data_IF_852362811914
#
_entry.id   IF_852362811914
#
_cell.length_a   1.000
_cell.length_b   1.000
_cell.length_c   1.000
_cell.angle_alpha   90.00
_cell.angle_beta   90.00
_cell.angle_gamma   90.00
#
_symmetry.space_group_name_H-M   'P 1'
#
loop_
_entity.id
_entity.type
_entity.pdbx_description
1 polymer ?
#
# COMPACT_ATOMS: atom_id res chain seq x y z
N UNK A 1 -0.35 18.06 14.54
CA UNK A 1 -0.93 17.45 13.70
C UNK A 1 -1.97 16.15 13.61
N UNK A 2 -3.36 16.20 13.21
CA UNK A 2 -3.97 15.18 13.87
C UNK A 2 -3.90 13.47 13.35
N UNK A 3 -3.51 12.75 14.34
CA UNK A 3 -3.45 11.58 14.52
C UNK A 3 -4.88 11.28 14.05
N UNK A 4 -5.39 11.17 13.02
CA UNK A 4 -6.21 10.70 12.72
C UNK A 4 -6.18 8.89 11.45
N UNK A 5 -6.72 7.96 12.58
CA UNK A 5 -6.25 6.82 12.40
C UNK A 5 -6.84 6.38 11.30
N UNK A 6 -5.84 5.02 10.35
CA UNK A 6 -6.11 4.54 9.43
C UNK A 6 -8.02 4.29 9.10
N UNK A 7 -8.76 4.22 10.00
CA UNK A 7 -10.21 4.08 9.67
C UNK A 7 -11.07 5.46 9.47
N UNK A 8 -10.48 6.74 10.56
CA UNK A 8 -11.55 7.79 10.48
C UNK A 8 -10.57 8.30 9.26
N UNK A 9 -9.39 7.86 8.02
CA UNK A 9 -9.17 8.64 6.81
C UNK A 9 -9.29 7.57 6.20
N UNK A 10 -10.16 6.67 6.19
CA UNK A 10 -10.71 5.98 5.22
C UNK A 10 -12.13 6.49 4.67
N UNK A 11 -13.09 6.36 5.68
CA UNK A 11 -14.17 7.01 6.14
C UNK A 11 -13.99 8.30 5.37
N UNK A 12 -12.93 9.18 6.33
CA UNK A 12 -13.49 10.66 5.33
C UNK A 12 -12.75 11.10 3.90
N UNK A 13 -12.06 9.90 3.55
CA UNK A 13 -11.64 10.00 2.10
C UNK A 13 -12.80 9.41 1.13
N UNK A 14 -13.73 8.54 2.00
CA UNK A 14 -14.62 7.55 0.86
C UNK A 14 -15.89 9.04 0.81
N UNK A 15 -16.13 9.82 1.81
CA UNK A 15 -17.62 10.47 2.13
C UNK A 15 -16.65 11.92 1.15
N UNK A 16 -15.68 11.92 1.17
CA UNK A 16 -15.69 13.64 0.52
C UNK A 16 -15.04 13.48 -1.03
N UNK A 17 -14.72 12.17 -1.35
CA UNK A 17 -14.72 12.05 -2.51
C UNK A 17 -15.56 11.81 -3.68
N UNK A 18 -16.32 12.12 -5.00
CA UNK A 18 -17.62 11.67 -5.70
C UNK A 18 -16.82 10.67 -6.14
N UNK A 19 -16.07 10.26 -6.86
CA UNK A 19 -15.58 9.20 -7.48
C UNK A 19 -14.53 8.13 -6.92
N UNK A 20 -14.74 7.51 -5.22
CA UNK A 20 -13.38 7.00 -4.98
C UNK A 20 -13.08 5.87 -5.35
N UNK A 21 -11.94 5.27 -4.79
CA UNK A 21 -11.40 4.03 -5.16
C UNK A 21 -12.07 3.00 -4.54
N UNK A 22 -12.55 1.55 -5.22
CA UNK A 22 -13.17 0.47 -4.56
C UNK A 22 -11.88 -0.30 -4.26
N UNK A 23 -12.04 -1.38 -3.71
CA UNK A 23 -11.22 -2.36 -2.89
C UNK A 23 -10.06 -3.09 -4.10
N UNK A 24 -11.25 -3.27 -5.57
CA UNK A 24 -10.93 -3.94 -6.55
C UNK A 24 -9.64 -3.25 -7.35
N UNK A 25 -9.45 -1.86 -7.12
CA UNK A 25 -8.39 -1.40 -7.51
C UNK A 25 -7.29 -1.25 -6.43
N UNK A 26 -7.21 -1.43 -5.27
CA UNK A 26 -5.95 -1.68 -4.74
C UNK A 26 -5.95 -2.88 -4.14
N UNK A 27 -6.74 -4.36 -4.92
CA UNK A 27 -6.64 -5.78 -4.57
C UNK A 27 -5.31 -6.17 -5.36
N UNK A 28 -5.20 -5.17 -6.93
CA UNK A 28 -3.86 -5.72 -7.68
C UNK A 28 -2.45 -4.78 -6.80
N UNK A 29 -2.22 -3.82 -5.90
CA UNK A 29 -1.30 -3.60 -5.20
C UNK A 29 -1.25 -4.48 -4.29
N UNK A 30 -2.16 -4.93 -3.33
CA UNK A 30 -1.85 -5.73 -2.15
C UNK A 30 -1.73 -6.96 -2.25
N UNK A 31 -2.15 -7.64 -3.66
CA UNK A 31 -1.75 -9.07 -4.38
C UNK A 31 -0.03 -9.08 -4.39
N UNK A 32 0.46 -7.94 -5.11
CA UNK A 32 1.99 -7.73 -5.22
C UNK A 32 2.99 -7.55 -3.87
N UNK A 33 1.95 -6.85 -3.04
CA UNK A 33 3.12 -6.46 -1.91
C UNK A 33 2.50 -8.29 -0.82
N UNK A 34 1.96 -8.89 -0.86
CA UNK A 34 1.39 -10.18 -0.59
C UNK A 34 2.54 -11.13 -0.98
N UNK A 35 2.84 -10.94 -2.17
CA UNK A 35 3.87 -11.80 -2.58
C UNK A 35 5.20 -11.50 -2.26
N UNK A 36 5.97 -9.82 -2.61
CA UNK A 36 6.73 -9.63 -1.42
C UNK A 36 6.82 -10.16 -0.40
N UNK A 37 5.88 -10.01 0.78
CA UNK A 37 6.32 -10.04 2.12
C UNK A 37 6.82 -11.62 2.34
N UNK A 38 6.07 -12.50 1.77
CA UNK A 38 6.34 -13.96 1.98
C UNK A 38 7.67 -14.19 1.38
N UNK A 39 8.58 -13.67 0.71
CA UNK A 39 9.80 -13.70 0.14
C UNK A 39 10.78 -13.25 1.17
N UNK A 40 10.29 -12.01 1.59
CA UNK A 40 11.09 -11.71 2.39
C UNK A 40 10.90 -12.28 4.16
N UNK A 41 9.84 -12.75 4.10
CA UNK A 41 10.02 -13.85 5.54
C UNK A 41 10.59 -14.79 5.04
N UNK A 42 10.96 -15.29 4.27
CA UNK A 42 11.64 -16.54 3.86
C UNK A 42 13.34 -16.03 3.72
N UNK A 43 13.40 -15.01 3.31
CA UNK A 43 15.00 -14.09 3.52
C UNK A 43 15.33 -13.70 5.00
N UNK A 44 14.33 -13.24 5.23
CA UNK A 44 15.12 -12.27 6.84
C UNK A 44 14.74 -13.29 7.94
N UNK A 45 14.88 -14.75 8.34
CA UNK A 45 14.89 -15.48 9.35
C UNK A 45 16.52 -15.23 10.10
N UNK A 46 17.44 -14.94 9.61
CA UNK A 46 18.51 -14.10 10.08
C UNK A 46 19.26 -12.77 10.61
N UNK A 47 18.09 -11.87 9.86
CA UNK A 47 18.09 -10.41 10.10
C UNK A 47 17.24 -9.35 9.50
N UNK A 48 17.34 -8.17 9.24
CA UNK A 48 16.86 -7.10 9.26
C UNK A 48 16.77 -7.09 7.70
N UNK A 49 17.71 -6.35 7.14
CA UNK A 49 17.75 -6.51 5.70
C UNK A 49 17.43 -7.32 4.73
N UNK A 50 17.14 -6.94 3.70
CA UNK A 50 16.76 -7.53 2.70
C UNK A 50 17.54 -7.86 1.22
N UNK A 51 17.34 -8.91 0.59
CA UNK A 51 18.74 -8.99 -0.49
C UNK A 51 18.34 -7.65 -1.87
N UNK A 52 19.28 -7.19 -2.39
CA UNK A 52 19.13 -6.08 -3.19
C UNK A 52 18.09 -6.77 -4.50
N UNK A 53 18.03 -8.29 -4.14
CA UNK A 53 16.76 -8.85 -5.29
C UNK A 53 15.50 -8.25 -5.48
N UNK A 54 15.08 -8.67 -3.33
CA UNK A 54 13.86 -8.20 -3.08
C UNK A 54 14.05 -6.47 -3.30
N UNK A 55 15.06 -5.83 -3.09
CA UNK A 55 14.86 -4.29 -2.75
C UNK A 55 14.34 -4.24 -4.40
N UNK A 56 14.76 -4.70 -5.77
CA UNK A 56 14.44 -4.44 -7.01
C UNK A 56 12.91 -4.88 -7.09
N UNK A 57 12.38 -5.74 -6.90
CA UNK A 57 11.37 -6.08 -6.41
C UNK A 57 9.98 -5.15 -6.12
N UNK A 58 10.50 -4.24 -4.88
CA UNK A 58 9.77 -3.40 -4.54
C UNK A 58 10.13 -1.78 -5.28
N UNK A 59 10.80 -1.60 -5.87
CA UNK A 59 11.36 -0.73 -6.68
C UNK A 59 9.99 -0.79 -7.61
N UNK A 60 10.32 -1.95 -8.24
CA UNK A 60 9.02 -2.43 -9.33
C UNK A 60 7.60 -2.33 -8.86
N UNK A 61 7.45 -2.89 -7.58
CA UNK A 61 5.86 -2.63 -7.19
C UNK A 61 5.84 -0.96 -6.90
N UNK A 62 6.67 -0.36 -6.73
CA UNK A 62 6.35 1.51 -7.05
C UNK A 62 5.71 1.88 -8.22
N UNK A 63 6.91 1.22 -9.34
CA UNK A 63 7.12 1.44 -10.82
C UNK A 63 5.31 0.87 -10.98
N UNK A 64 4.66 -0.19 -10.85
CA UNK A 64 3.61 -0.69 -11.37
C UNK A 64 2.36 0.30 -10.48
N UNK A 65 2.39 1.06 -9.10
CA UNK A 65 1.90 1.50 -8.35
C UNK A 65 1.34 2.94 -9.34
N UNK A 66 2.73 3.63 -9.85
CA UNK A 66 3.08 4.76 -10.41
C UNK A 66 2.05 4.78 -11.61
N UNK A 67 2.23 3.98 -12.73
CA UNK A 67 1.61 3.55 -14.07
C UNK A 67 -0.17 3.33 -13.83
N UNK A 68 -0.36 2.39 -12.41
CA UNK A 68 -1.99 2.31 -12.47
C UNK A 68 -2.45 3.85 -12.20
N UNK A 69 -1.85 4.64 -11.37
CA UNK A 69 -1.95 6.18 -10.86
C UNK A 69 -1.94 7.22 -11.78
N UNK A 70 -1.13 6.92 -13.05
CA UNK A 70 -1.07 7.53 -14.17
C UNK A 70 -2.60 6.98 -15.14
N UNK A 71 -2.96 5.88 -15.31
CA UNK A 71 -4.02 5.09 -16.04
C UNK A 71 -4.92 5.84 -15.64
N UNK A 72 -5.77 5.43 -13.81
CA UNK A 72 -6.61 5.52 -13.09
C UNK A 72 -6.71 6.68 -12.05
N UNK A 73 -7.30 8.13 -12.80
CA UNK A 73 -6.90 9.35 -11.87
C UNK A 73 -7.21 9.41 -9.91
N UNK A 74 -8.79 8.30 -10.19
CA UNK A 74 -8.59 7.97 -8.55
C UNK A 74 -8.13 7.21 -7.71
N UNK A 75 -7.09 6.67 -8.10
CA UNK A 75 -5.62 5.97 -7.66
C UNK A 75 -4.87 7.02 -7.72
N UNK A 76 -4.97 7.92 -8.09
CA UNK A 76 -3.70 8.72 -8.21
C UNK A 76 -4.09 9.95 -6.99
N UNK A 77 -5.25 10.07 -6.49
CA UNK A 77 -6.17 10.64 -5.92
C UNK A 77 -6.25 9.70 -4.31
N UNK A 78 -5.80 8.80 -4.28
CA UNK A 78 -5.90 7.96 -3.50
C UNK A 78 -4.34 7.94 -2.93
N UNK A 79 -3.29 7.64 -3.63
CA UNK A 79 -2.38 7.73 -3.73
C UNK A 79 -1.83 9.02 -2.48
N UNK A 80 -2.29 10.32 -3.31
CA UNK A 80 -1.90 11.52 -2.90
C UNK A 80 -2.69 11.57 -1.11
N UNK A 81 -3.44 11.01 -0.91
CA UNK A 81 -4.16 10.83 1.05
C UNK A 81 -4.02 10.12 1.15
N UNK A 82 -3.19 8.72 0.95
CA UNK A 82 -2.67 7.92 1.77
C UNK A 82 -1.10 7.79 1.51
N UNK A 83 -0.55 8.75 0.71
CA UNK A 83 1.03 8.91 0.34
C UNK A 83 1.79 7.06 0.32
N UNK A 84 1.10 6.52 -0.51
CA UNK A 84 1.30 5.16 -0.60
C UNK A 84 2.54 4.70 -1.35
N UNK A 85 2.69 5.71 -2.96
CA UNK A 85 3.49 5.68 -3.48
C UNK A 85 5.29 5.95 -2.64
N UNK A 86 4.54 7.21 -1.82
CA UNK A 86 5.88 7.78 -0.79
C UNK A 86 6.49 6.80 0.08
N UNK A 87 5.40 6.11 0.88
CA UNK A 87 5.94 5.11 1.72
C UNK A 87 6.47 3.72 1.02
N UNK A 88 6.50 3.61 -0.16
CA UNK A 88 6.94 2.50 -1.01
C UNK A 88 8.40 2.83 -1.19
N UNK A 89 8.59 4.31 -1.81
CA UNK A 89 10.09 4.64 -1.72
C UNK A 89 10.82 4.92 -1.26
N UNK A 90 10.19 4.51 0.55
CA UNK A 90 11.26 4.99 1.82
C UNK A 90 11.27 3.65 2.25
N UNK A 91 11.05 2.46 1.70
CA UNK A 91 11.33 0.95 2.19
C UNK A 91 13.14 0.81 2.40
N UNK A 92 13.50 0.77 1.11
CA UNK A 92 14.89 0.70 1.04
C UNK A 92 15.00 -1.04 1.08
N UNK A 93 16.08 -1.27 1.34
CA UNK A 93 16.53 -2.50 2.20
C UNK A 93 16.16 -2.71 3.26
N UNK A 94 15.00 -2.06 4.12
CA UNK A 94 14.59 -2.67 5.58
C UNK A 94 13.24 -3.43 5.41
N UNK A 95 13.68 -4.70 6.07
CA UNK A 95 12.40 -5.64 5.92
C UNK A 95 11.50 -5.00 6.89
N UNK A 96 11.46 -4.67 8.01
CA UNK A 96 10.67 -3.85 9.11
C UNK A 96 9.74 -2.94 8.69
N UNK A 97 10.61 -1.94 7.33
CA UNK A 97 9.25 -0.85 6.49
C UNK A 97 8.95 -1.39 5.85
N UNK A 98 8.78 -2.47 4.80
CA UNK A 98 8.23 -3.14 4.08
C UNK A 98 7.17 -3.32 5.15
N UNK A 99 7.22 -4.29 6.33
CA UNK A 99 6.10 -5.30 7.36
C UNK A 99 5.34 -3.74 7.89
N UNK A 100 5.79 -2.79 8.40
CA UNK A 100 4.99 -1.09 8.43
C UNK A 100 4.33 -0.86 7.12
N UNK A 101 4.62 -1.18 6.22
CA UNK A 101 3.86 -0.65 4.63
C UNK A 101 2.90 -1.64 4.14
N UNK A 102 3.33 -2.61 4.54
CA UNK A 102 2.10 -3.85 4.09
C UNK A 102 1.36 -3.74 5.11
N UNK A 103 1.60 -3.70 6.33
CA UNK A 103 0.75 -3.89 7.43
C UNK A 103 -0.76 -2.24 7.53
N UNK A 104 0.13 -1.19 7.13
CA UNK A 104 -0.71 -0.03 6.76
C UNK A 104 -1.49 -0.41 5.34
N UNK A 105 -1.32 -0.98 4.63
CA UNK A 105 -2.05 -1.40 3.23
C UNK A 105 -3.39 -2.25 3.52
N UNK A 106 -2.44 -3.50 4.73
CA UNK A 106 -3.85 -4.47 5.24
C UNK A 106 -4.86 -3.54 5.76
N UNK A 107 -4.61 -2.89 6.69
CA UNK A 107 -5.24 -2.22 7.88
C UNK A 107 -6.21 -1.38 6.91
N UNK A 108 -6.02 -0.55 5.84
CA UNK A 108 -6.88 0.12 4.58
C UNK A 108 -7.86 -0.66 4.21
N UNK A 109 -7.40 -1.87 3.39
CA UNK A 109 -8.16 -2.47 2.82
C UNK A 109 -9.08 -3.15 3.52
N UNK A 110 -8.88 -3.50 5.36
CA UNK A 110 -9.80 -4.54 5.75
C UNK A 110 -11.08 -3.03 6.21
N UNK A 111 -10.62 -1.81 6.50
CA UNK A 111 -11.35 -0.89 6.65
C UNK A 111 -12.49 -0.66 5.46
N UNK A 112 -11.92 -1.09 4.36
CA UNK A 112 -12.23 -0.47 3.36
C UNK A 112 -13.61 -1.23 3.18
N UNK A 113 -13.23 -2.37 3.30
CA UNK A 113 -14.15 -4.16 3.15
C UNK A 113 -15.23 -3.81 4.65
N UNK A 114 -15.08 -3.59 5.16
CA UNK A 114 -15.57 -3.21 6.56
C UNK A 114 -16.91 -3.03 6.49
N UNK A 115 -16.40 -1.01 6.12
CA UNK A 115 -17.72 -0.11 5.18
C UNK A 115 -18.65 -0.64 4.22
N UNK A 116 -18.03 -1.84 3.61
CA UNK A 116 -18.89 -1.78 2.33
C UNK A 116 -17.87 -0.90 1.22
N UNK A 117 -17.45 -0.66 1.27
CA UNK A 117 -16.99 0.52 0.30
C UNK A 117 -15.96 -0.26 -1.15
N UNK A 118 -16.67 -1.43 -1.45
CA UNK A 118 -15.98 -2.11 -2.32
C UNK A 118 -16.87 -2.96 -3.81
N UNK A 119 -18.25 -2.07 -3.08
CA UNK A 119 -18.77 -2.43 -4.88
C UNK A 119 -18.89 -1.79 -5.84
#
# INVERSE_FOLDING_TARGET
>A
MNNMNVQEKVEKYQKDNKNPVTTTQLRLLLSNAVIIKNKIQVETRKGDEISEKLENEIKYLLVKHIYQCGREPKVKTFDNEFVISKKIKEIGKSAKKFNEFYRYLEEIVAYMKYYGFDR
#
